data_IF_294371074214
#
_entry.id   IF_294371074214
#
_cell.length_a   1.000
_cell.length_b   1.000
_cell.length_c   1.000
_cell.angle_alpha   90.00
_cell.angle_beta   90.00
_cell.angle_gamma   90.00
#
_symmetry.space_group_name_H-M   'P 1'
#
loop_
_entity.id
_entity.type
_entity.pdbx_description
1 polymer ?
#
# COMPACT_ATOMS: atom_id res chain seq x y z
N UNK A 1 -7.65 -19.10 5.44
CA UNK A 1 -7.18 -17.91 5.82
C UNK A 1 -5.15 -17.94 5.35
N UNK A 2 -4.98 -16.69 4.87
CA UNK A 2 -3.67 -17.26 4.81
C UNK A 2 -2.65 -15.62 5.52
N UNK A 3 -1.68 -15.83 5.82
CA UNK A 3 -0.76 -14.31 6.27
C UNK A 3 0.11 -14.09 5.05
N UNK A 4 -0.31 -12.99 4.71
CA UNK A 4 0.58 -12.81 3.00
C UNK A 4 1.38 -11.67 3.36
N UNK A 5 2.92 -11.24 2.96
CA UNK A 5 3.75 -10.34 3.06
C UNK A 5 3.48 -9.50 1.98
N UNK A 6 3.17 -8.79 1.60
CA UNK A 6 3.52 -7.74 0.48
C UNK A 6 4.68 -6.69 0.60
N UNK A 7 5.47 -6.67 -0.03
CA UNK A 7 6.38 -5.87 -0.30
C UNK A 7 6.71 -4.68 -1.35
N UNK A 8 7.16 -3.59 -1.04
CA UNK A 8 7.37 -2.52 -1.78
C UNK A 8 8.34 -1.43 -1.57
N UNK A 9 9.24 -1.41 -2.93
CA UNK A 9 10.76 -0.62 -2.49
C UNK A 9 9.99 0.92 -3.46
N UNK A 10 9.61 0.62 -4.46
CA UNK A 10 8.68 2.06 -5.29
C UNK A 10 7.74 2.64 -4.17
N UNK A 11 7.74 4.08 -4.44
CA UNK A 11 6.63 4.89 -4.60
C UNK A 11 6.50 5.83 -5.17
N UNK A 12 7.00 8.05 -4.75
CA UNK A 12 7.15 8.40 -5.85
C UNK A 12 7.78 8.61 -6.93
N UNK A 13 8.78 7.96 -6.93
CA UNK A 13 9.54 7.33 -8.12
C UNK A 13 9.00 6.65 -9.29
N UNK A 14 8.21 5.40 -8.90
CA UNK A 14 7.39 4.89 -9.73
C UNK A 14 5.33 4.72 -8.85
N UNK A 15 4.74 5.51 -9.21
CA UNK A 15 3.68 5.74 -8.65
C UNK A 15 2.84 4.83 -8.75
N UNK A 16 2.93 3.84 -9.74
CA UNK A 16 2.39 2.82 -10.60
C UNK A 16 2.42 1.69 -9.96
N UNK A 17 4.10 1.21 -9.58
CA UNK A 17 4.13 0.27 -9.06
C UNK A 17 4.08 0.46 -7.54
N UNK A 18 4.24 1.66 -6.85
CA UNK A 18 4.27 2.22 -5.54
C UNK A 18 3.06 1.45 -4.96
N UNK A 19 1.45 1.80 -5.58
CA UNK A 19 0.11 1.31 -5.56
C UNK A 19 -0.37 -0.30 -5.63
N UNK A 20 0.41 -0.89 -6.62
CA UNK A 20 -0.06 -2.55 -6.94
C UNK A 20 0.10 -3.60 -5.32
N UNK A 21 0.79 -2.92 -4.36
CA UNK A 21 0.96 -3.63 -3.40
C UNK A 21 0.10 -3.02 -2.14
N UNK A 22 -0.76 -1.96 -1.79
CA UNK A 22 -1.69 -2.01 -1.31
C UNK A 22 -3.13 -1.94 -1.99
N UNK A 23 -3.11 -2.59 -3.20
CA UNK A 23 -4.74 -2.64 -4.13
C UNK A 23 -4.30 -4.28 -3.62
N UNK A 24 -3.25 -4.99 -3.93
CA UNK A 24 -2.95 -6.48 -3.74
C UNK A 24 -3.90 -6.76 -1.83
N UNK A 25 -3.32 -5.92 -0.99
CA UNK A 25 -3.53 -5.96 0.33
C UNK A 25 -4.88 -5.96 0.39
N UNK A 26 -5.61 -5.19 0.23
CA UNK A 26 -7.28 -4.37 -0.04
C UNK A 26 -7.74 -5.62 -0.63
N UNK A 27 -7.44 -6.48 -1.58
CA UNK A 27 -8.01 -7.07 -2.48
C UNK A 27 -7.64 -8.93 -1.36
N UNK A 28 -6.77 -8.82 -0.72
CA UNK A 28 -6.34 -9.46 0.59
C UNK A 28 -7.40 -9.99 1.71
N UNK A 29 -7.39 -8.70 2.44
CA UNK A 29 -8.75 -7.88 3.47
C UNK A 29 -9.89 -8.81 2.65
N UNK A 30 -10.58 -8.56 1.75
CA UNK A 30 -11.88 -8.71 0.70
C UNK A 30 -11.78 -10.27 0.80
N UNK A 31 -10.82 -10.85 0.42
CA UNK A 31 -10.72 -12.40 0.30
C UNK A 31 -10.66 -12.94 1.91
N UNK A 32 -10.57 -12.45 2.79
CA UNK A 32 -10.46 -13.41 4.33
C UNK A 32 -9.35 -13.38 4.73
N UNK A 33 -8.15 -12.47 3.91
CA UNK A 33 -7.06 -12.97 4.15
C UNK A 33 -6.58 -12.32 5.39
N UNK A 34 -5.14 -12.69 6.16
CA UNK A 34 -4.68 -11.52 6.72
C UNK A 34 -3.09 -10.85 6.34
N UNK A 35 -3.20 -9.63 5.19
CA UNK A 35 -2.15 -9.15 5.22
C UNK A 35 -1.10 -8.20 5.91
N UNK A 36 -0.20 -8.46 5.68
CA UNK A 36 0.68 -7.17 5.95
C UNK A 36 1.74 -6.63 5.29
N UNK A 37 2.36 -5.17 5.06
CA UNK A 37 2.72 -4.41 4.26
C UNK A 37 4.22 -3.78 4.60
N UNK A 38 5.60 -4.65 4.02
CA UNK A 38 6.85 -4.31 4.55
C UNK A 38 6.79 -3.23 3.20
N UNK A 39 8.09 -1.97 3.54
CA UNK A 39 7.61 -0.55 2.46
C UNK A 39 9.48 -0.60 3.24
N UNK A 40 10.68 -0.10 2.11
CA UNK A 40 11.72 -0.18 2.24
C UNK A 40 12.35 0.77 1.23
N UNK A 41 13.35 1.36 1.42
CA UNK A 41 13.92 2.55 0.77
C UNK A 41 13.25 3.45 0.19
N UNK A 42 12.29 3.73 -1.37
CA UNK A 42 11.73 5.33 -1.30
C UNK A 42 10.15 4.89 -1.34
N UNK A 43 9.93 3.39 -1.05
CA UNK A 43 8.39 3.14 -0.37
C UNK A 43 8.35 3.67 0.85
N UNK A 44 9.79 3.86 1.72
CA UNK A 44 9.20 4.70 2.85
C UNK A 44 8.73 5.94 2.80
N UNK A 45 9.00 6.98 1.70
CA UNK A 45 7.97 8.06 1.67
C UNK A 45 6.57 7.90 1.68
N UNK A 46 5.93 7.12 0.92
CA UNK A 46 4.73 6.63 0.89
C UNK A 46 4.04 6.89 2.59
N UNK A 47 4.61 6.90 3.81
CA UNK A 47 3.87 7.52 4.77
C UNK A 47 4.45 8.65 5.35
N UNK A 48 4.93 9.23 4.17
CA UNK A 48 4.45 11.31 4.64
C UNK A 48 2.65 11.12 4.27
N UNK A 49 2.56 11.59 4.41
CA UNK A 49 1.30 12.41 3.71
C UNK A 49 0.98 13.31 2.55
N UNK A 50 2.28 14.05 2.94
CA UNK A 50 2.38 15.08 1.38
C UNK A 50 2.99 14.21 0.23
N UNK A 51 3.34 12.72 0.81
CA UNK A 51 3.77 12.35 -0.81
C UNK A 51 2.24 11.43 -0.58
N UNK A 52 1.78 10.82 0.15
CA UNK A 52 0.71 9.74 -0.17
C UNK A 52 -0.59 10.80 -1.10
N UNK A 53 -0.85 11.90 -0.87
CA UNK A 53 -1.43 12.44 -1.31
C UNK A 53 -1.27 13.10 -2.97
N UNK A 54 -0.26 13.11 -3.29
CA UNK A 54 0.34 13.21 -4.68
C UNK A 54 0.50 12.03 -5.77
N UNK A 55 0.84 10.96 -4.72
CA UNK A 55 0.85 9.15 -5.69
C UNK A 55 -0.56 9.25 -6.00
N UNK A 56 -0.60 8.57 -7.37
CA UNK A 56 -1.68 8.09 -8.55
C UNK A 56 -1.27 7.11 -9.58
N UNK A 57 -1.27 6.06 -9.03
CA UNK A 57 -0.92 4.79 -10.11
C UNK A 57 -1.72 4.95 -11.39
N UNK A 58 -1.08 4.72 -12.51
CA UNK A 58 -2.07 4.75 -13.37
C UNK A 58 -3.32 3.69 -13.77
N UNK A 59 -4.36 3.50 -13.91
CA UNK A 59 -5.93 2.52 -13.67
C UNK A 59 -6.18 2.13 -12.47
N UNK A 60 -5.39 2.64 -11.06
CA UNK A 60 -5.66 2.55 -9.97
C UNK A 60 -6.57 3.58 -9.33
N UNK A 61 -7.36 3.62 -8.11
CA UNK A 61 -7.58 5.01 -6.57
C UNK A 61 -5.90 5.84 -6.60
N UNK A 62 -6.67 7.20 -6.10
CA UNK A 62 -5.72 7.70 -5.52
C UNK A 62 -5.24 6.72 -4.23
N UNK A 63 -3.75 6.78 -4.24
CA UNK A 63 -3.18 6.16 -2.98
C UNK A 63 -3.43 6.37 -1.64
N UNK A 64 -3.80 7.20 -1.39
CA UNK A 64 -4.43 7.63 0.10
C UNK A 64 -5.55 7.02 0.47
N UNK A 65 -6.53 7.09 -0.95
CA UNK A 65 -7.44 5.93 -0.38
C UNK A 65 -7.52 4.87 -0.06
N UNK A 66 -6.31 4.09 -0.98
CA UNK A 66 -6.05 2.46 -0.47
C UNK A 66 -5.21 2.68 0.54
N UNK A 67 -4.65 3.59 0.94
CA UNK A 67 -3.77 3.49 2.47
C UNK A 67 -5.04 3.99 3.51
N UNK A 68 -5.85 4.71 3.27
CA UNK A 68 -6.96 4.58 4.32
C UNK A 68 -7.75 3.14 4.53
N UNK A 69 -7.77 2.36 3.47
CA UNK A 69 -8.63 1.12 3.78
C UNK A 69 -7.81 0.40 4.36
N UNK A 70 -6.73 0.32 4.23
CA UNK A 70 -5.48 -0.44 4.48
C UNK A 70 -5.32 0.07 6.19
N UNK A 71 -5.38 1.31 6.75
CA UNK A 71 -5.54 1.50 8.02
C UNK A 71 -6.75 1.14 8.80
N UNK A 72 -7.48 1.38 7.99
CA UNK A 72 -9.19 1.16 8.52
C UNK A 72 -9.53 -0.39 8.78
N UNK A 73 -8.99 -1.82 8.15
CA UNK A 73 -8.81 -2.86 8.79
C UNK A 73 -7.32 -3.21 9.79
N UNK A 74 -6.49 -2.20 10.28
CA UNK A 74 -6.02 -2.23 10.90
C UNK A 74 -4.80 -3.34 9.75
N UNK A 75 -4.67 -3.05 9.03
CA UNK A 75 -3.43 -4.09 8.46
C UNK A 75 -1.91 -3.69 8.92
N UNK A 76 -1.23 -4.61 9.39
CA UNK A 76 0.17 -3.83 9.80
C UNK A 76 1.20 -3.69 8.71
N UNK A 77 1.82 -2.05 9.05
CA UNK A 77 3.11 -1.56 8.11
C UNK A 77 3.97 -1.55 8.48
N UNK A 78 5.31 -2.23 7.90
CA UNK A 78 6.47 -1.76 8.55
C UNK A 78 7.23 -1.23 7.41
N UNK A 79 8.06 -0.21 8.33
CA UNK A 79 9.09 0.62 7.37
C UNK A 79 10.38 0.51 8.00
#
# INVERSE_FOLDING_TARGET
MATILFASTFGSDDPTRATLPLVAANGAVEAGHTPQLFLAGEATYLMKDVVADQVHGVGWPPFKELLEKIIAHGVPIFV
#
